data_IF_877875448481
#
_entry.id   IF_877875448481
#
_cell.length_a   1.000
_cell.length_b   1.000
_cell.length_c   1.000
_cell.angle_alpha   90.00
_cell.angle_beta   90.00
_cell.angle_gamma   90.00
#
_symmetry.space_group_name_H-M   'P 1'
#
loop_
_entity.id
_entity.type
_entity.pdbx_description
1 polymer ?
#
# COMPACT_ATOMS: atom_id res chain seq x y z
N UNK A 1 18.92 -4.15 -7.40
CA UNK A 1 17.12 -4.57 -7.24
C UNK A 1 16.74 -5.26 -8.29
N UNK A 2 16.04 -5.93 -9.10
CA UNK A 2 15.22 -6.14 -9.67
C UNK A 2 14.38 -5.06 -10.19
N UNK A 3 13.85 -5.03 -11.23
CA UNK A 3 12.58 -4.11 -11.33
C UNK A 3 11.72 -4.56 -10.84
N UNK A 4 10.68 -3.57 -10.44
CA UNK A 4 9.36 -4.06 -9.25
C UNK A 4 8.06 -3.90 -10.48
N UNK A 5 7.48 -5.05 -10.70
CA UNK A 5 6.28 -4.77 -11.53
C UNK A 5 5.73 -3.42 -11.89
N UNK A 6 5.55 -2.82 -12.52
CA UNK A 6 5.20 -1.46 -12.76
C UNK A 6 3.82 -1.82 -13.98
N UNK A 7 2.14 -1.17 -13.39
CA UNK A 7 1.31 -1.26 -14.56
C UNK A 7 0.90 -0.49 -15.00
N UNK A 8 1.01 -0.33 -16.26
CA UNK A 8 0.14 1.06 -16.68
C UNK A 8 -1.44 0.61 -17.15
N UNK A 9 -2.06 1.43 -16.19
CA UNK A 9 -3.68 1.55 -16.36
C UNK A 9 -4.49 2.78 -16.65
N UNK A 10 -4.98 2.99 -18.03
CA UNK A 10 -5.66 4.02 -18.67
C UNK A 10 -6.98 4.55 -17.83
N UNK A 11 -7.04 5.66 -17.53
CA UNK A 11 -7.90 6.38 -16.42
C UNK A 11 -9.52 5.91 -17.02
N UNK A 12 -9.40 5.17 -18.26
CA UNK A 12 -11.08 5.01 -18.03
C UNK A 12 -11.03 3.06 -17.80
N UNK A 13 -10.02 2.66 -17.48
CA UNK A 13 -9.77 1.13 -16.47
C UNK A 13 -9.86 1.38 -15.25
N UNK A 14 -10.08 2.42 -14.36
CA UNK A 14 -10.84 2.77 -13.54
C UNK A 14 -12.21 2.22 -13.14
N UNK A 15 -12.04 1.26 -12.19
CA UNK A 15 -13.93 1.20 -12.07
C UNK A 15 -14.67 2.09 -11.36
N UNK A 16 -15.61 1.90 -11.98
CA UNK A 16 -17.00 3.28 -11.22
C UNK A 16 -17.32 3.25 -10.24
N UNK A 17 -16.91 2.22 -9.27
CA UNK A 17 -16.86 2.43 -7.80
C UNK A 17 -15.98 2.90 -7.11
N UNK A 18 -14.81 3.54 -7.93
CA UNK A 18 -14.00 3.95 -7.15
C UNK A 18 -14.35 5.82 -6.94
N UNK A 19 -14.95 6.05 -7.69
CA UNK A 19 -15.16 7.54 -7.73
C UNK A 19 -16.31 7.69 -7.08
N UNK A 20 -17.12 6.49 -6.74
CA UNK A 20 -18.52 7.50 -5.42
C UNK A 20 -17.70 6.26 -4.36
N UNK A 21 -16.72 5.71 -3.96
CA UNK A 21 -15.74 5.40 -2.94
C UNK A 21 -15.30 6.35 -2.24
N UNK A 22 -14.67 5.72 -1.11
CA UNK A 22 -14.06 6.57 0.01
C UNK A 22 -12.60 6.09 -0.08
N UNK A 23 -11.39 6.64 -0.33
CA UNK A 23 -10.07 6.17 -0.19
C UNK A 23 -10.05 6.88 1.56
N UNK A 24 -8.97 5.43 1.72
CA UNK A 24 -8.50 5.14 2.95
C UNK A 24 -6.86 5.30 3.05
N UNK A 25 -6.51 6.05 4.24
CA UNK A 25 -4.84 5.80 3.91
C UNK A 25 -4.91 4.89 5.33
N UNK A 26 -3.99 3.68 4.87
CA UNK A 26 -4.05 2.94 6.48
C UNK A 26 -2.67 2.49 6.21
N UNK A 27 -2.22 2.07 7.49
CA UNK A 27 -0.86 1.88 8.14
C UNK A 27 -0.69 0.42 8.26
N UNK A 28 0.26 -0.51 8.53
CA UNK A 28 -0.02 -1.63 8.87
C UNK A 28 1.20 -1.41 9.37
N UNK A 29 1.44 -2.08 10.85
CA UNK A 29 2.97 -2.44 11.15
C UNK A 29 3.28 -3.96 11.56
N UNK A 30 4.34 -3.80 11.21
CA UNK A 30 5.43 -5.23 11.49
C UNK A 30 5.48 -5.31 12.94
N UNK A 31 6.32 -6.65 13.89
CA UNK A 31 6.69 -6.48 14.68
C UNK A 31 8.02 -7.44 14.47
N UNK A 32 8.77 -6.90 15.42
CA UNK A 32 8.85 -6.33 16.48
C UNK A 32 9.22 -5.40 15.74
N UNK A 33 8.58 -3.57 16.23
CA UNK A 33 9.20 -2.16 15.66
C UNK A 33 10.36 -2.32 16.07
N UNK A 34 10.85 -0.90 15.11
CA UNK A 34 12.36 -0.62 14.51
C UNK A 34 13.04 -1.68 14.07
N UNK A 35 12.63 -3.13 13.44
CA UNK A 35 13.10 -4.00 12.86
C UNK A 35 13.04 -3.51 10.71
N UNK A 36 14.07 -4.03 10.57
CA UNK A 36 13.64 -3.45 9.20
C UNK A 36 12.76 -5.23 8.28
N UNK A 37 11.89 -4.89 8.57
CA UNK A 37 11.12 -6.25 8.09
C UNK A 37 10.86 -6.84 6.51
N UNK A 38 10.52 -5.38 5.97
CA UNK A 38 9.70 -4.86 4.66
C UNK A 38 10.96 -4.49 3.41
N UNK A 39 11.47 -3.59 3.92
CA UNK A 39 12.42 -3.05 2.77
C UNK A 39 13.69 -3.94 2.59
N UNK A 40 13.21 -5.26 1.85
CA UNK A 40 13.86 -6.12 1.05
C UNK A 40 13.79 -6.56 0.18
N UNK A 41 14.61 -6.56 -0.53
CA UNK A 41 14.30 -6.78 -2.41
C UNK A 41 13.20 -7.69 -2.56
N UNK A 42 13.60 -9.09 -2.35
CA UNK A 42 12.84 -10.45 -1.90
C UNK A 42 11.36 -10.34 -1.31
N UNK A 43 11.18 -9.53 -0.41
CA UNK A 43 9.92 -9.50 0.50
C UNK A 43 9.23 -8.38 -0.42
N UNK A 44 9.91 -7.23 -0.61
CA UNK A 44 9.02 -5.70 -1.12
C UNK A 44 8.50 -6.44 -2.60
N UNK A 45 9.22 -7.45 -3.66
CA UNK A 45 8.55 -6.83 -4.49
C UNK A 45 7.34 -8.58 -3.90
N UNK A 46 7.51 -9.66 -3.59
CA UNK A 46 6.50 -10.39 -2.90
C UNK A 46 4.96 -9.46 -2.52
N UNK A 47 5.09 -8.83 -1.31
CA UNK A 47 4.25 -7.84 -1.39
C UNK A 47 3.88 -6.91 -2.27
N UNK A 48 4.34 -6.89 -2.98
CA UNK A 48 3.83 -5.74 -4.29
C UNK A 48 3.48 -6.28 -5.80
N UNK A 49 3.91 -7.20 -5.82
CA UNK A 49 2.94 -9.06 -6.61
C UNK A 49 1.84 -8.75 -6.22
N UNK A 50 1.11 -9.38 -4.45
CA UNK A 50 0.07 -9.22 -4.30
C UNK A 50 -0.69 -8.12 -4.57
N UNK A 51 -0.30 -6.98 -4.16
CA UNK A 51 -0.92 -5.39 -4.16
C UNK A 51 -1.46 -5.22 -5.36
N UNK A 52 -0.33 -5.79 -6.68
CA UNK A 52 -0.66 -5.53 -8.15
C UNK A 52 -2.11 -6.60 -8.42
N UNK A 53 -2.10 -7.83 -8.13
CA UNK A 53 -2.58 -9.10 -8.40
C UNK A 53 -4.15 -8.20 -7.39
N UNK A 54 -4.03 -7.78 -6.39
CA UNK A 54 -5.71 -7.50 -5.53
C UNK A 54 -6.12 -6.38 -6.79
N UNK A 55 -5.22 -5.55 -6.96
CA UNK A 55 -5.57 -4.44 -7.98
C UNK A 55 -6.28 -4.64 -8.70
N UNK A 56 -5.78 -5.72 -9.26
CA UNK A 56 -6.22 -6.12 -11.04
C UNK A 56 -7.06 -6.85 -11.03
N UNK A 57 -7.72 -7.35 -10.11
CA UNK A 57 -8.83 -8.21 -9.99
C UNK A 57 -10.00 -7.41 -9.08
N UNK A 58 -9.61 -6.09 -8.82
CA UNK A 58 -10.73 -5.29 -8.25
C UNK A 58 -10.88 -5.25 -6.84
N UNK A 59 -10.07 -6.49 -5.80
CA UNK A 59 -10.73 -6.45 -4.67
C UNK A 59 -10.02 -4.98 -3.78
N UNK A 60 -9.56 -4.53 -4.27
CA UNK A 60 -8.73 -3.31 -4.21
C UNK A 60 -8.65 -2.30 -5.25
N UNK A 61 -8.73 -1.11 -4.72
CA UNK A 61 -7.94 0.14 -6.11
C UNK A 61 -6.75 0.40 -5.25
N UNK A 62 -5.96 0.43 -5.86
CA UNK A 62 -4.54 0.98 -4.50
C UNK A 62 -3.89 2.39 -5.78
N UNK A 63 -4.17 3.63 -4.82
CA UNK A 63 -2.90 4.89 -5.40
C UNK A 63 -2.35 4.85 -4.83
N UNK A 64 -1.79 4.48 -3.92
CA UNK A 64 -0.05 3.96 -3.61
C UNK A 64 0.12 3.03 -2.63
N UNK A 65 1.13 2.47 -2.70
CA UNK A 65 1.55 1.25 -1.70
C UNK A 65 2.92 1.76 -1.28
N UNK A 66 3.27 2.17 -0.10
CA UNK A 66 4.62 2.41 0.46
C UNK A 66 5.48 1.65 1.70
N UNK A 67 6.24 1.15 1.17
CA UNK A 67 7.01 0.04 2.36
C UNK A 67 8.05 0.94 2.79
N UNK A 68 7.85 0.88 4.31
CA UNK A 68 8.94 1.53 5.18
C UNK A 68 9.58 0.37 6.00
N UNK A 69 10.47 0.66 6.36
CA UNK A 69 11.47 -0.74 7.40
C UNK A 69 10.38 -1.22 8.07
N UNK A 70 9.48 -0.74 8.73
CA UNK A 70 9.16 -1.85 9.84
C UNK A 70 7.40 -1.29 9.76
N UNK A 71 6.43 -0.84 8.64
CA UNK A 71 5.14 -0.71 8.52
C UNK A 71 5.15 -0.51 6.98
N UNK A 72 3.97 -0.26 6.59
CA UNK A 72 3.15 0.13 5.60
C UNK A 72 2.10 1.09 5.27
N UNK A 73 2.60 1.74 4.53
CA UNK A 73 1.29 2.96 4.33
C UNK A 73 0.62 2.22 2.24
N UNK A 74 -0.76 2.43 2.53
CA UNK A 74 -1.43 2.55 0.99
C UNK A 74 -2.68 3.66 1.32
N UNK A 75 -2.89 3.89 0.59
CA UNK A 75 -3.96 4.98 -0.29
C UNK A 75 -4.41 3.83 -0.89
N UNK A 76 -6.14 3.24 -0.44
CA UNK A 76 -6.51 2.51 -1.28
C UNK A 76 -8.01 2.51 -0.77
N UNK A 77 -8.37 1.77 -1.84
CA UNK A 77 -10.45 2.27 -1.96
C UNK A 77 -11.03 0.60 -2.08
N UNK A 78 -11.91 0.44 -1.75
CA UNK A 78 -12.52 -0.74 -1.41
C UNK A 78 -14.13 -0.95 -2.48
N UNK A 79 -14.41 -1.74 -3.04
CA UNK A 79 -15.59 -2.53 -3.57
C UNK A 79 -16.97 -2.28 -2.58
N UNK A 80 -17.64 -1.84 -2.81
CA UNK A 80 -18.85 -1.73 -2.12
C UNK A 80 -19.21 -3.47 -1.64
N UNK A 81 -18.83 -4.16 -1.96
CA UNK A 81 -19.51 -5.58 -2.09
C UNK A 81 -18.59 -6.41 -1.25
N UNK A 82 -17.58 -5.44 -0.69
CA UNK A 82 -16.16 -6.13 0.20
C UNK A 82 -15.56 -5.26 1.23
N UNK A 83 -15.86 -6.09 2.17
CA UNK A 83 -15.36 -6.16 3.69
C UNK A 83 -13.62 -5.48 3.53
N UNK A 84 -13.23 -4.24 3.99
CA UNK A 84 -11.84 -3.51 4.22
C UNK A 84 -11.22 -4.53 5.13
N UNK A 85 -12.12 -4.72 6.30
CA UNK A 85 -11.41 -5.51 7.70
C UNK A 85 -11.33 -6.87 7.11
N UNK A 86 -11.83 -7.73 5.89
CA UNK A 86 -11.97 -8.82 5.72
C UNK A 86 -10.33 -8.97 4.57
N UNK A 87 -10.68 -8.00 3.84
CA UNK A 87 -10.01 -7.74 2.39
C UNK A 87 -8.58 -8.04 3.40
N UNK A 88 -8.39 -7.22 4.49
CA UNK A 88 -7.03 -6.73 4.82
C UNK A 88 -6.60 -7.66 5.90
N UNK A 89 -7.56 -8.45 6.51
CA UNK A 89 -6.96 -9.54 7.12
C UNK A 89 -6.43 -10.92 6.28
N UNK A 90 -7.21 -11.05 5.51
CA UNK A 90 -6.81 -11.76 3.97
C UNK A 90 -5.41 -11.99 3.85
N UNK A 91 -5.19 -10.30 3.37
CA UNK A 91 -4.14 -10.18 2.52
C UNK A 91 -2.31 -10.37 4.05
N UNK A 92 -2.96 -9.32 4.92
CA UNK A 92 -1.75 -10.11 6.24
C UNK A 92 -1.96 -11.52 6.48
N UNK A 93 -2.98 -11.80 6.77
CA UNK A 93 -2.58 -13.50 7.06
C UNK A 93 -2.27 -14.60 6.10
N UNK A 94 -2.17 -14.21 4.55
CA UNK A 94 -1.62 -14.91 3.44
C UNK A 94 0.04 -14.40 3.45
N UNK A 95 0.40 -13.19 3.61
CA UNK A 95 1.84 -12.77 4.13
C UNK A 95 2.74 -13.78 5.07
N UNK A 96 1.79 -13.62 6.06
CA UNK A 96 2.41 -14.15 7.46
C UNK A 96 2.65 -15.41 7.41
N UNK A 97 1.73 -16.46 6.93
CA UNK A 97 1.74 -17.68 6.42
C UNK A 97 3.38 -18.08 5.20
N UNK A 98 3.08 -17.27 3.84
CA UNK A 98 3.59 -17.38 3.10
C UNK A 98 4.92 -17.07 3.06
N UNK A 99 4.99 -15.76 3.82
CA UNK A 99 6.59 -14.99 3.83
C UNK A 99 7.13 -14.82 5.23
N UNK A 100 6.59 -15.21 6.22
CA UNK A 100 6.79 -15.18 7.39
C UNK A 100 6.38 -13.86 8.38
N UNK A 101 5.84 -13.03 7.11
CA UNK A 101 5.56 -11.73 8.01
C UNK A 101 5.04 -11.56 9.40
N UNK A 102 5.20 -10.63 10.31
CA UNK A 102 4.70 -10.65 11.87
C UNK A 102 4.26 -9.23 11.53
N UNK A 103 2.69 -9.19 11.81
CA UNK A 103 2.34 -8.08 11.95
C UNK A 103 1.37 -7.92 13.23
N UNK A 104 1.65 -6.36 13.76
CA UNK A 104 0.92 -5.96 14.60
C UNK A 104 -0.52 -6.42 14.22
N UNK A 105 -1.37 -6.62 15.53
CA UNK A 105 -2.55 -6.55 15.35
C UNK A 105 -3.68 -6.11 14.24
N UNK A 106 -3.53 -5.01 15.14
CA UNK A 106 -4.53 -3.80 14.81
C UNK A 106 -3.87 -3.40 13.71
N UNK A 107 -4.82 -1.71 13.04
CA UNK A 107 -3.95 -1.38 11.85
C UNK A 107 -4.27 0.10 12.07
N UNK A 108 -3.66 0.99 11.84
CA UNK A 108 -4.25 3.01 11.66
C UNK A 108 -5.26 2.98 10.57
N UNK A 109 -6.02 3.48 10.64
CA UNK A 109 -7.17 3.79 9.28
C UNK A 109 -7.42 4.88 9.19
N UNK A 110 -7.60 5.71 8.31
CA UNK A 110 -8.24 7.45 8.10
C UNK A 110 -8.91 7.21 6.73
N UNK A 111 -10.29 7.74 6.43
CA UNK A 111 -10.88 7.94 5.68
C UNK A 111 -10.94 9.12 5.28
N UNK A 112 -10.27 9.62 4.54
CA UNK A 112 -9.97 11.35 3.46
C UNK A 112 -11.48 11.60 3.36
N UNK A 113 -11.28 12.74 3.86
CA UNK A 113 -12.79 13.64 3.92
C UNK A 113 -12.80 13.92 2.72
N UNK A 114 -13.88 14.52 2.66
CA UNK A 114 -14.33 15.48 0.69
C UNK A 114 -13.23 16.45 0.33
N UNK A 115 -12.89 17.33 1.75
CA UNK A 115 -11.58 18.30 1.30
C UNK A 115 -10.75 17.89 1.30
N UNK A 116 -10.24 16.41 1.22
CA UNK A 116 -8.69 16.07 1.89
C UNK A 116 -8.57 15.86 0.11
N UNK A 117 -7.27 16.30 -0.37
CA UNK A 117 -6.89 15.75 -1.64
C UNK A 117 -6.40 14.39 -1.49
N UNK A 118 -6.04 13.22 -2.25
CA UNK A 118 -5.73 11.92 -2.44
C UNK A 118 -4.15 12.20 -3.30
N UNK A 119 -4.46 13.22 -3.62
CA UNK A 119 -3.16 13.73 -4.96
C UNK A 119 -1.76 13.87 -3.61
N UNK A 120 -2.39 15.09 -2.81
CA UNK A 120 -1.80 16.24 -1.85
C UNK A 120 -1.18 14.86 -0.44
N UNK A 121 -2.03 14.26 -0.03
CA UNK A 121 -1.92 12.88 0.47
C UNK A 121 -1.04 11.88 -0.04
N UNK A 122 -0.92 11.68 -1.33
CA UNK A 122 0.02 10.61 -1.92
C UNK A 122 1.43 11.15 -1.63
N UNK A 123 1.24 12.76 -2.20
CA UNK A 123 2.72 12.87 -2.54
C UNK A 123 2.99 13.02 -0.87
N UNK A 124 2.22 13.63 0.25
CA UNK A 124 2.95 13.35 1.80
C UNK A 124 3.43 11.75 2.02
N UNK A 125 2.79 10.80 1.50
CA UNK A 125 3.45 9.62 1.85
C UNK A 125 4.68 9.47 1.23
N UNK A 126 4.59 9.83 0.34
CA UNK A 126 5.90 9.63 -0.82
C UNK A 126 6.81 10.13 -0.11
N UNK A 127 6.98 11.20 0.58
CA UNK A 127 8.05 11.79 1.29
C UNK A 127 8.58 11.23 2.41
N UNK A 128 7.80 10.25 3.37
CA UNK A 128 8.02 9.72 4.30
C UNK A 128 9.35 9.41 4.48
N UNK A 129 10.09 8.73 3.51
CA UNK A 129 11.51 7.65 3.61
C UNK A 129 12.71 9.03 3.93
N UNK A 130 12.24 10.14 3.12
CA UNK A 130 12.94 11.59 3.10
C UNK A 130 12.73 11.92 4.68
N UNK A 131 11.47 12.03 4.91
CA UNK A 131 11.57 12.36 6.97
C UNK A 131 12.19 11.82 7.43
N UNK A 132 12.35 10.52 7.32
CA UNK A 132 12.59 9.67 8.04
C UNK A 132 14.13 9.68 7.68
N UNK A 133 15.07 10.38 7.15
CA UNK A 133 16.08 10.14 6.86
C UNK A 133 16.61 9.33 6.08
N UNK A 134 15.97 8.42 5.62
CA UNK A 134 16.27 7.43 4.73
C UNK A 134 16.98 7.22 3.10
N UNK A 135 16.32 8.28 2.78
CA UNK A 135 17.08 8.63 1.47
C UNK A 135 16.45 10.44 0.88
N UNK A 136 17.77 10.51 -0.12
CA UNK A 136 17.72 12.19 -0.50
C UNK A 136 16.29 12.55 -1.02
N UNK A 137 16.03 11.44 -2.12
CA UNK A 137 15.03 11.86 -2.86
C UNK A 137 13.89 10.93 -2.90
N UNK A 138 12.59 11.67 -2.53
CA UNK A 138 11.58 10.47 -2.50
C UNK A 138 11.34 9.60 -4.17
N UNK A 139 11.38 9.92 -4.95
CA UNK A 139 11.69 9.17 -6.33
C UNK A 139 12.70 8.07 -6.22
N UNK A 140 13.87 7.74 -5.50
CA UNK A 140 15.18 7.66 -5.44
C UNK A 140 14.61 5.60 -4.42
N UNK A 141 13.33 6.39 -3.85
CA UNK A 141 12.48 5.18 -2.75
C UNK A 141 12.49 3.63 -3.28
N UNK A 142 12.80 2.70 -3.49
CA UNK A 142 12.35 1.88 -4.28
C UNK A 142 11.67 1.05 -3.79
N UNK A 143 10.98 0.95 -3.02
CA UNK A 143 10.07 0.06 -1.99
C UNK A 143 8.55 0.60 -2.47
N UNK A 144 7.97 1.31 -3.25
CA UNK A 144 6.92 1.72 -3.76
C UNK A 144 6.13 1.35 -4.62
N UNK A 145 4.70 1.58 -5.17
CA UNK A 145 4.13 0.74 -6.15
C UNK A 145 2.80 2.20 -6.24
N UNK A 146 2.68 2.19 -7.58
CA UNK A 146 1.65 3.13 -7.84
C UNK A 146 1.34 2.93 -8.96
N UNK A 147 -0.30 2.62 -9.64
CA UNK A 147 -0.74 2.19 -10.76
C UNK A 147 -0.42 2.98 -11.95
N UNK A 148 0.21 3.86 -11.96
CA UNK A 148 0.62 5.00 -12.86
C UNK A 148 1.26 6.26 -12.29
#
# INVERSE_FOLDING_TARGET
>A
MAALPQRRKLPHDVPSWVKDGSVYFITLCGLPRGTNQFCHPHTAEALINSVVLYHEKGTWFIRLFLMMPDHLHMLVSFPPTRSMMQVLSSWKGYHAKKNGIRWQRDFFEHRLRSNESDVEKASYIRNNPVRAGLISKAEDWPYVWQPW
#
